data_IF_270897656798
#
_entry.id   IF_270897656798
#
_cell.length_a   1.000
_cell.length_b   1.000
_cell.length_c   1.000
_cell.angle_alpha   90.00
_cell.angle_beta   90.00
_cell.angle_gamma   90.00
#
_symmetry.space_group_name_H-M   'P 1'
#
loop_
_entity.id
_entity.type
_entity.pdbx_description
1 polymer ?
#
# COMPACT_ATOMS: atom_id res chain seq x y z
N UNK A 1 9.76 14.92 10.87
CA UNK A 1 10.12 14.38 9.54
C UNK A 1 10.64 13.28 9.58
N UNK A 2 11.46 13.10 8.21
CA UNK A 2 10.94 11.66 7.69
C UNK A 2 12.51 10.94 7.88
N UNK A 3 12.58 9.48 8.18
CA UNK A 3 13.38 9.00 8.41
C UNK A 3 13.82 8.40 7.16
N UNK A 4 14.85 8.01 7.02
CA UNK A 4 15.29 7.65 5.87
C UNK A 4 15.90 6.28 6.40
N UNK A 5 16.02 4.65 5.76
CA UNK A 5 16.32 3.74 6.19
C UNK A 5 18.12 3.82 6.34
N UNK A 6 18.78 4.53 5.96
CA UNK A 6 20.34 4.98 6.37
C UNK A 6 20.65 5.63 7.55
N UNK A 7 19.55 6.62 8.27
CA UNK A 7 19.73 7.37 9.78
C UNK A 7 19.82 5.76 10.93
N UNK A 8 18.66 5.01 10.31
CA UNK A 8 17.82 3.74 11.47
C UNK A 8 19.25 3.00 11.39
N UNK A 9 19.83 2.29 9.97
CA UNK A 9 21.04 1.60 10.15
C UNK A 9 22.55 1.98 10.59
N UNK A 10 22.63 3.39 10.49
CA UNK A 10 23.87 3.68 11.04
C UNK A 10 23.48 3.77 12.73
N UNK A 11 22.60 3.94 13.21
CA UNK A 11 21.93 3.82 14.74
C UNK A 11 22.09 2.27 14.85
N UNK A 12 22.02 1.86 14.75
CA UNK A 12 21.85 0.00 14.54
C UNK A 12 23.13 -0.35 15.35
N UNK A 13 24.33 0.26 14.45
CA UNK A 13 25.90 0.02 14.09
C UNK A 13 26.39 0.77 15.39
N UNK A 14 26.27 1.61 16.09
CA UNK A 14 26.82 1.78 17.48
C UNK A 14 26.01 1.28 18.91
N UNK A 15 25.36 0.50 18.50
CA UNK A 15 24.36 0.60 20.08
C UNK A 15 24.97 -1.08 20.93
N UNK A 16 25.09 -2.06 20.29
CA UNK A 16 25.58 -3.49 20.38
C UNK A 16 26.27 -4.59 19.56
N UNK A 17 27.52 -4.21 19.64
CA UNK A 17 28.93 -5.33 19.00
C UNK A 17 27.99 -6.64 18.26
N UNK A 18 27.48 -6.68 17.98
CA UNK A 18 26.93 -7.28 16.60
C UNK A 18 27.32 -6.35 14.58
N UNK A 19 28.29 -6.83 14.35
CA UNK A 19 28.87 -6.49 12.95
C UNK A 19 28.09 -7.02 12.35
N UNK A 20 26.47 -7.11 11.63
CA UNK A 20 25.71 -7.58 10.25
C UNK A 20 26.11 -6.80 9.69
N UNK A 21 26.92 -7.37 8.98
CA UNK A 21 27.94 -6.40 7.98
C UNK A 21 26.84 -7.27 6.74
N UNK A 22 25.52 -6.20 6.36
CA UNK A 22 24.86 -6.05 5.14
C UNK A 22 23.99 -4.92 5.09
N UNK A 23 25.04 -4.02 4.37
CA UNK A 23 23.68 -2.60 3.65
C UNK A 23 22.66 -3.33 3.13
N UNK A 24 22.86 -4.13 2.18
CA UNK A 24 21.46 -4.24 1.16
C UNK A 24 20.98 -4.84 1.86
N UNK A 25 20.92 -6.18 3.06
CA UNK A 25 19.64 -6.96 3.55
C UNK A 25 18.80 -6.24 4.41
N UNK A 26 19.41 -5.22 4.66
CA UNK A 26 18.53 -4.54 5.91
C UNK A 26 17.20 -3.08 4.80
N UNK A 27 17.90 -3.06 3.74
CA UNK A 27 17.10 -2.39 2.88
C UNK A 27 15.58 -3.25 2.94
N UNK A 28 16.03 -4.47 1.96
CA UNK A 28 14.90 -5.41 1.99
C UNK A 28 14.18 -5.77 3.40
N UNK A 29 14.49 -5.91 4.34
CA UNK A 29 13.38 -6.30 5.71
C UNK A 29 12.84 -4.71 5.79
N UNK A 30 13.43 -3.92 5.67
CA UNK A 30 12.93 -2.56 6.24
C UNK A 30 11.36 -2.46 5.12
N UNK A 31 12.07 -2.66 3.66
CA UNK A 31 10.53 -3.00 2.48
C UNK A 31 9.35 -3.64 3.32
N UNK A 32 10.02 -4.90 3.48
CA UNK A 32 9.60 -6.02 4.15
C UNK A 32 8.21 -6.02 5.09
N UNK A 33 8.76 -4.80 6.32
CA UNK A 33 8.16 -4.20 7.23
C UNK A 33 6.85 -3.21 6.74
N UNK A 34 7.48 -2.50 6.14
CA UNK A 34 6.20 -1.19 5.20
C UNK A 34 5.48 -2.08 4.55
N UNK A 35 5.80 -3.25 3.70
CA UNK A 35 4.78 -3.60 2.54
C UNK A 35 3.97 -4.57 4.24
N UNK A 36 4.07 -5.24 5.02
CA UNK A 36 3.12 -5.75 5.91
C UNK A 36 2.63 -4.98 6.52
N UNK A 37 2.73 -3.51 6.76
CA UNK A 37 1.87 -2.71 7.31
C UNK A 37 1.26 -1.61 6.54
N UNK A 38 1.26 -1.85 5.30
CA UNK A 38 0.56 -1.13 4.17
C UNK A 38 -0.44 -2.25 3.48
N UNK A 39 -0.16 -3.71 3.70
CA UNK A 39 -1.18 -4.58 2.86
C UNK A 39 -2.25 -5.27 4.24
N UNK A 40 -1.33 -5.35 5.21
CA UNK A 40 -2.20 -5.85 6.44
C UNK A 40 -2.15 -4.81 7.80
N UNK A 41 -3.15 -3.80 8.07
CA UNK A 41 -3.22 -2.67 8.58
C UNK A 41 -3.21 -2.92 9.82
N UNK A 42 -4.57 -3.96 9.96
CA UNK A 42 -4.78 -4.50 11.46
C UNK A 42 -4.81 -5.85 11.53
N UNK A 43 -4.16 -6.51 11.45
CA UNK A 43 -3.17 -7.90 11.61
C UNK A 43 -2.48 -7.72 12.43
N UNK A 44 -2.60 -8.26 13.56
CA UNK A 44 -1.18 -8.65 14.56
C UNK A 44 -0.31 -9.27 13.91
N UNK A 45 -0.46 -10.32 12.70
CA UNK A 45 0.12 -11.13 12.49
C UNK A 45 0.53 -10.82 11.05
N UNK A 46 1.06 -9.35 10.67
CA UNK A 46 1.00 -8.77 9.37
C UNK A 46 2.62 -9.26 8.89
N UNK A 47 3.46 -9.19 9.94
CA UNK A 47 4.84 -9.71 9.47
C UNK A 47 4.82 -11.32 9.19
N UNK A 48 4.34 -11.98 9.52
CA UNK A 48 4.40 -13.75 9.34
C UNK A 48 3.80 -13.54 8.41
N UNK A 49 2.86 -13.21 7.84
CA UNK A 49 1.96 -13.17 6.39
C UNK A 49 2.88 -12.64 5.08
N UNK A 50 3.23 -11.51 5.21
CA UNK A 50 4.17 -11.15 4.74
C UNK A 50 5.57 -11.89 4.39
N UNK A 51 5.84 -12.41 5.38
CA UNK A 51 7.25 -13.07 5.52
C UNK A 51 7.08 -14.56 4.82
N UNK A 52 6.02 -15.07 4.97
CA UNK A 52 5.61 -16.68 4.51
C UNK A 52 5.93 -16.94 3.56
N UNK A 53 5.50 -15.84 2.18
CA UNK A 53 5.70 -15.98 1.12
C UNK A 53 6.72 -15.29 0.48
N UNK A 54 8.27 -15.11 1.66
CA UNK A 54 9.60 -15.05 0.60
C UNK A 54 10.06 -16.57 1.04
N UNK A 55 11.22 -15.89 0.34
CA UNK A 55 12.85 -17.00 0.54
C UNK A 55 13.37 -16.86 1.94
N UNK A 56 13.14 -15.25 2.75
CA UNK A 56 13.62 -15.82 4.16
C UNK A 56 12.90 -15.92 5.35
N UNK A 57 11.72 -17.04 4.84
CA UNK A 57 10.84 -17.75 5.93
C UNK A 57 11.55 -18.73 6.42
N UNK A 58 12.51 -18.33 7.25
CA UNK A 58 12.87 -19.29 8.43
C UNK A 58 13.04 -18.23 9.88
N UNK A 59 12.91 -19.41 11.09
CA UNK A 59 12.91 -18.76 12.41
C UNK A 59 13.47 -17.89 12.98
N UNK A 60 15.06 -18.14 12.41
CA UNK A 60 16.09 -16.97 12.49
C UNK A 60 15.13 -15.50 11.89
N UNK A 61 15.29 -15.45 10.62
CA UNK A 61 14.85 -14.51 9.91
C UNK A 61 13.64 -13.99 9.92
N UNK A 62 13.01 -14.44 11.01
CA UNK A 62 11.30 -14.48 11.50
C UNK A 62 11.69 -13.31 12.91
N UNK A 63 12.28 -13.68 14.06
CA UNK A 63 12.63 -13.28 15.32
C UNK A 63 13.83 -12.15 14.93
N UNK A 64 14.57 -11.79 13.83
CA UNK A 64 15.54 -10.64 13.20
C UNK A 64 14.09 -9.90 12.97
N UNK A 65 13.24 -10.07 12.55
CA UNK A 65 12.50 -9.06 11.67
C UNK A 65 11.74 -8.43 12.87
N UNK A 66 10.85 -9.35 13.60
CA UNK A 66 9.96 -8.83 14.99
C UNK A 66 10.75 -7.98 15.69
N UNK A 67 12.17 -8.10 15.93
CA UNK A 67 12.78 -7.54 16.94
C UNK A 67 13.46 -6.25 15.84
N UNK A 68 13.38 -6.13 14.65
CA UNK A 68 14.03 -4.73 13.74
C UNK A 68 12.87 -4.13 13.48
N UNK A 69 11.22 -4.51 14.10
CA UNK A 69 9.79 -3.99 13.95
C UNK A 69 9.92 -2.91 15.56
N UNK A 70 10.36 -3.89 16.23
CA UNK A 70 10.53 -3.24 17.97
C UNK A 70 10.97 -2.04 17.56
N UNK A 71 12.69 -2.57 17.54
CA UNK A 71 13.41 -1.42 17.35
C UNK A 71 13.54 0.25 17.16
N UNK A 72 12.82 -0.18 15.60
CA UNK A 72 12.00 0.65 14.06
C UNK A 72 11.35 1.80 15.54
N UNK A 73 10.31 1.06 15.78
CA UNK A 73 9.06 1.37 16.15
C UNK A 73 9.48 2.30 17.72
N UNK A 74 10.44 1.71 18.51
CA UNK A 74 11.07 2.75 19.50
C UNK A 74 11.55 3.63 19.06
N UNK A 75 12.52 3.61 18.12
CA UNK A 75 13.36 4.70 17.71
C UNK A 75 12.54 6.07 16.95
N UNK A 76 11.21 5.66 16.11
CA UNK A 76 10.50 6.33 15.83
C UNK A 76 10.07 7.69 16.62
N UNK A 77 9.21 6.49 18.14
CA UNK A 77 8.82 7.42 19.39
C UNK A 77 9.86 8.05 19.85
N UNK A 78 10.95 7.85 20.29
CA UNK A 78 12.00 8.34 21.17
C UNK A 78 12.92 9.65 20.00
N UNK A 79 12.91 10.18 18.91
CA UNK A 79 12.72 10.83 18.10
C UNK A 79 12.04 11.82 17.37
N UNK A 80 10.88 11.15 17.62
CA UNK A 80 9.50 11.73 17.04
C UNK A 80 9.52 11.85 15.67
N UNK A 81 9.82 10.78 14.80
CA UNK A 81 10.05 10.55 13.58
C UNK A 81 8.89 9.49 12.95
N UNK A 82 8.93 9.82 11.31
CA UNK A 82 7.42 9.09 11.00
C UNK A 82 7.70 8.75 9.87
N UNK A 83 7.80 7.34 9.27
CA UNK A 83 7.49 6.56 8.17
C UNK A 83 5.82 7.05 7.21
N UNK A 84 5.71 7.11 5.74
CA UNK A 84 4.32 7.53 5.30
C UNK A 84 3.16 6.84 6.04
N UNK A 85 3.71 5.34 6.47
CA UNK A 85 2.64 4.29 6.93
C UNK A 85 2.20 5.15 8.37
N UNK A 86 3.00 5.79 8.79
CA UNK A 86 2.35 6.41 10.31
C UNK A 86 1.10 7.33 9.88
N UNK A 87 1.82 7.95 8.67
CA UNK A 87 1.05 9.06 8.88
C UNK A 87 -0.75 8.66 8.77
N UNK A 88 -0.64 7.73 8.03
CA UNK A 88 -1.97 6.83 7.87
C UNK A 88 -2.61 6.25 8.90
N UNK A 89 -1.97 5.87 9.70
CA UNK A 89 -2.34 5.29 11.20
C UNK A 89 -2.88 6.22 11.96
N UNK A 90 -1.68 7.16 12.09
CA UNK A 90 -1.86 8.67 13.19
C UNK A 90 -3.32 9.26 12.50
N UNK A 91 -4.03 9.00 11.01
CA UNK A 91 -5.01 9.63 10.63
C UNK A 91 -6.30 9.49 10.85
N UNK A 92 -6.18 7.62 11.00
CA UNK A 92 -6.99 6.73 11.33
C UNK A 92 -6.98 6.73 12.52
N UNK A 93 -6.34 7.00 13.79
CA UNK A 93 -6.42 6.75 14.81
C UNK A 93 -7.30 8.34 15.48
N UNK A 94 -6.91 9.14 14.78
CA UNK A 94 -7.83 10.42 14.84
C UNK A 94 -9.09 10.58 14.65
N UNK A 95 -9.57 9.94 13.20
CA UNK A 95 -10.91 9.87 13.03
C UNK A 95 -11.73 11.19 12.61
N UNK A 96 -10.98 11.95 12.76
CA UNK A 96 -11.23 13.47 12.17
C UNK A 96 -10.82 14.08 10.89
N UNK A 97 -11.49 13.34 9.79
CA UNK A 97 -11.30 14.13 8.59
C UNK A 97 -11.80 15.72 7.99
N UNK A 98 -11.31 16.33 7.02
CA UNK A 98 -11.98 17.74 7.11
C UNK A 98 -13.60 17.75 6.62
N UNK A 99 -14.16 18.42 6.74
CA UNK A 99 -15.54 18.53 5.77
C UNK A 99 -15.25 18.37 4.73
N UNK A 100 -15.78 17.67 3.45
CA UNK A 100 -15.51 17.64 2.63
C UNK A 100 -16.68 17.73 1.62
N UNK A 101 -17.11 18.32 0.50
CA UNK A 101 -18.39 18.12 -0.34
C UNK A 101 -18.23 17.09 -1.13
N UNK A 102 -16.72 16.81 -2.04
CA UNK A 102 -16.68 15.53 -3.32
C UNK A 102 -15.10 15.29 -2.57
N UNK A 103 -15.24 13.89 -2.99
CA UNK A 103 -13.88 13.36 -2.60
C UNK A 103 -13.69 12.50 -4.16
N UNK A 104 -12.65 12.65 -4.49
CA UNK A 104 -11.88 12.41 -5.58
C UNK A 104 -11.02 11.37 -5.14
N UNK A 105 -10.62 10.15 -5.90
CA UNK A 105 -9.62 9.88 -6.05
C UNK A 105 -9.02 8.78 -7.29
N UNK A 106 -7.70 9.45 -7.47
CA UNK A 106 -7.46 8.63 -8.88
C UNK A 106 -6.07 7.68 -8.54
N UNK A 107 -6.27 7.21 -10.09
CA UNK A 107 -4.77 5.76 -9.89
C UNK A 107 -5.85 5.16 -8.50
N UNK A 108 -6.97 4.50 -8.54
CA UNK A 108 -7.34 3.95 -7.35
C UNK A 108 -6.91 2.38 -7.17
N UNK A 109 -6.41 1.59 -8.49
CA UNK A 109 -5.79 0.74 -8.52
C UNK A 109 -4.38 0.35 -7.95
N UNK A 110 -3.72 1.74 -7.76
CA UNK A 110 -2.28 1.29 -6.99
C UNK A 110 -2.87 1.45 -5.42
N UNK A 111 -3.66 1.61 -4.71
CA UNK A 111 -3.91 2.03 -3.37
C UNK A 111 -3.60 1.09 -2.59
N UNK A 112 -3.32 0.76 -1.42
CA UNK A 112 -2.87 -0.40 -0.48
C UNK A 112 -3.99 -0.60 0.05
N UNK A 113 -4.43 -1.35 1.25
CA UNK A 113 -5.26 -1.45 1.89
C UNK A 113 -5.37 -0.24 3.41
N UNK A 114 -4.09 -0.21 3.26
CA UNK A 114 -4.14 0.69 4.64
C UNK A 114 -4.71 1.77 4.11
N UNK A 115 -4.31 2.76 2.53
CA UNK A 115 -4.78 3.76 2.04
C UNK A 115 -6.17 3.63 1.66
N UNK A 116 -6.86 2.33 1.70
CA UNK A 116 -8.09 2.32 1.28
C UNK A 116 -9.05 2.30 2.60
N UNK A 117 -8.65 1.87 3.87
CA UNK A 117 -8.78 2.34 5.07
C UNK A 117 -9.10 3.98 5.45
N UNK A 118 -8.37 4.81 4.59
CA UNK A 118 -8.14 6.19 4.77
C UNK A 118 -9.32 6.74 3.52
N UNK A 119 -9.25 6.16 2.93
CA UNK A 119 -10.72 6.27 1.95
C UNK A 119 -11.82 5.95 2.64
N UNK A 120 -11.88 5.13 3.04
CA UNK A 120 -13.14 4.38 3.72
C UNK A 120 -13.65 5.11 4.99
N UNK A 121 -12.82 5.60 5.45
CA UNK A 121 -12.95 6.75 6.90
C UNK A 121 -13.63 7.98 6.28
N UNK A 122 -12.92 8.57 5.68
CA UNK A 122 -13.19 9.89 4.92
C UNK A 122 -14.47 9.88 4.09
N UNK A 123 -14.45 8.65 3.56
CA UNK A 123 -16.25 8.72 2.95
C UNK A 123 -17.76 8.76 4.25
N UNK A 124 -17.12 8.14 5.23
CA UNK A 124 -17.93 7.96 5.97
C UNK A 124 -17.99 9.01 6.86
N UNK A 125 -16.89 9.72 7.50
CA UNK A 125 -16.87 10.74 8.54
C UNK A 125 -16.88 12.32 8.01
N UNK A 126 -16.23 12.14 6.71
CA UNK A 126 -16.29 13.77 6.01
C UNK A 126 -17.52 14.93 5.56
N UNK A 127 -18.97 14.01 5.88
CA UNK A 127 -19.80 14.18 5.29
C UNK A 127 -20.13 14.55 3.77
N UNK A 128 -19.09 14.32 2.74
CA UNK A 128 -18.95 14.22 0.85
C UNK A 128 -20.35 13.56 0.65
N UNK A 129 -21.05 14.77 0.00
CA UNK A 129 -21.81 14.24 -0.82
C UNK A 129 -22.19 13.29 -1.76
N UNK A 130 -20.44 13.25 -2.55
CA UNK A 130 -20.45 12.18 -3.83
C UNK A 130 -19.05 12.30 -3.89
N UNK A 131 -18.58 11.03 -3.90
CA UNK A 131 -16.77 10.28 -4.32
C UNK A 131 -16.78 10.04 -5.64
N UNK A 132 -15.64 10.48 -6.30
CA UNK A 132 -15.60 9.66 -7.59
C UNK A 132 -14.26 8.74 -7.38
N UNK A 133 -14.20 7.84 -7.92
CA UNK A 133 -12.82 6.72 -7.76
C UNK A 133 -12.75 6.54 -9.54
N UNK A 134 -11.49 6.96 -9.79
CA UNK A 134 -11.06 6.97 -11.27
C UNK A 134 -9.59 5.52 -10.99
N UNK A 135 -9.81 4.94 -12.08
CA UNK A 135 -8.43 3.65 -12.21
C UNK A 135 -8.91 2.90 -12.75
N UNK A 136 -7.70 2.14 -13.45
CA UNK A 136 -7.64 0.97 -14.24
C UNK A 136 -7.16 -0.14 -13.94
N UNK A 137 -7.69 -1.23 -13.83
CA UNK A 137 -7.32 -2.48 -13.03
C UNK A 137 -6.75 -3.39 -13.98
N UNK A 138 -6.33 -2.84 -15.36
CA UNK A 138 -5.69 -3.41 -16.27
C UNK A 138 -3.83 -2.95 -15.91
N UNK A 139 -3.98 -1.82 -15.23
CA UNK A 139 -2.86 -1.13 -14.87
C UNK A 139 -2.07 -1.40 -13.54
N UNK A 140 -2.88 -2.59 -12.83
CA UNK A 140 -2.57 -2.71 -11.16
C UNK A 140 -1.13 -3.47 -11.29
N UNK A 141 0.02 -2.67 -11.61
CA UNK A 141 1.54 -3.47 -11.58
C UNK A 141 1.96 -3.53 -10.14
N UNK A 142 1.48 -2.60 -8.96
CA UNK A 142 2.09 -2.54 -7.68
C UNK A 142 1.50 -3.23 -6.78
N UNK A 143 1.27 -4.16 -7.21
CA UNK A 143 0.52 -5.89 -6.32
C UNK A 143 2.13 -5.87 -5.25
N UNK A 144 2.91 -6.01 -5.71
CA UNK A 144 4.60 -6.32 -4.53
C UNK A 144 4.57 -5.75 -3.75
N UNK A 145 4.31 -3.87 -3.77
CA UNK A 145 4.42 -2.89 -3.05
C UNK A 145 3.27 -2.53 -2.30
N UNK A 146 2.24 -3.23 -2.39
CA UNK A 146 1.09 -3.92 -1.68
C UNK A 146 -0.34 -3.46 -1.89
N UNK A 147 -0.28 -2.64 -3.26
CA UNK A 147 -2.00 -2.54 -4.03
C UNK A 147 -2.75 -3.69 -3.70
N UNK A 148 -4.33 -3.15 -3.31
CA UNK A 148 -5.15 -4.15 -2.75
C UNK A 148 -6.10 -3.94 -4.29
N UNK A 149 -5.80 -4.04 -5.19
CA UNK A 149 -6.52 -4.73 -6.46
C UNK A 149 -7.96 -5.17 -6.50
N UNK A 150 -8.03 -6.09 -5.67
CA UNK A 150 -9.26 -6.59 -4.95
C UNK A 150 -10.20 -5.74 -3.73
N UNK A 151 -9.45 -4.46 -3.51
CA UNK A 151 -10.37 -3.61 -3.11
C UNK A 151 -11.24 -2.98 -4.11
N UNK A 152 -10.53 -2.51 -5.11
CA UNK A 152 -10.70 -1.39 -6.03
C UNK A 152 -11.93 -1.92 -6.76
N UNK A 153 -11.48 -3.54 -7.20
CA UNK A 153 -12.74 -4.67 -8.50
C UNK A 153 -14.11 -4.57 -7.32
N UNK A 154 -13.84 -4.69 -6.18
CA UNK A 154 -15.14 -5.15 -4.92
C UNK A 154 -15.95 -3.89 -5.09
N UNK A 155 -15.49 -2.66 -4.81
CA UNK A 155 -16.26 -1.16 -5.15
C UNK A 155 -16.93 -1.07 -6.09
N UNK A 156 -16.08 -1.21 -7.44
CA UNK A 156 -17.80 -1.34 -8.77
C UNK A 156 -18.48 -2.25 -8.35
N UNK A 157 -18.14 -3.50 -7.90
CA UNK A 157 -19.60 -4.52 -8.06
C UNK A 157 -20.20 -3.81 -6.62
N UNK A 158 -19.40 -3.31 -5.70
CA UNK A 158 -20.77 -2.45 -4.36
C UNK A 158 -21.42 -1.69 -4.91
N UNK A 159 -21.29 -0.73 -5.63
CA UNK A 159 -21.97 0.45 -6.27
C UNK A 159 -22.61 0.20 -7.27
N UNK A 160 -23.38 -0.82 -7.43
CA UNK A 160 -24.08 -1.34 -9.02
C UNK A 160 -23.83 -0.48 -9.99
N UNK A 161 -23.33 -1.68 -11.27
CA UNK A 161 -22.92 -1.56 -12.92
C UNK A 161 -23.49 0.14 -12.92
N UNK A 162 -24.44 0.61 -12.95
CA UNK A 162 -24.70 1.65 -13.52
C UNK A 162 -24.29 3.19 -13.00
N UNK A 163 -23.33 3.09 -12.13
CA UNK A 163 -22.44 4.09 -11.68
C UNK A 163 -21.01 3.93 -12.44
N UNK A 164 -20.43 2.85 -12.90
CA UNK A 164 -19.44 2.74 -13.55
C UNK A 164 -19.38 3.37 -15.28
N UNK A 165 -18.77 4.34 -15.04
CA UNK A 165 -18.55 5.48 -16.29
C UNK A 165 -17.17 4.81 -17.34
N UNK A 166 -17.19 3.86 -18.29
CA UNK A 166 -16.31 3.33 -18.62
C UNK A 166 -15.65 4.92 -19.60
N UNK A 167 -14.02 4.73 -19.89
CA UNK A 167 -13.82 5.68 -20.97
C UNK A 167 -12.95 4.78 -21.88
N UNK A 168 -13.45 4.72 -22.69
CA UNK A 168 -13.29 4.04 -23.92
C UNK A 168 -12.62 4.35 -24.91
N UNK A 169 -12.09 5.72 -24.93
CA UNK A 169 -11.32 6.46 -26.05
C UNK A 169 -9.77 6.78 -25.33
N UNK A 170 -8.86 6.03 -25.98
CA UNK A 170 -7.37 6.45 -25.71
C UNK A 170 -7.07 7.94 -26.31
N UNK A 171 -6.81 8.62 -26.36
CA UNK A 171 -6.09 9.82 -26.50
C UNK A 171 -4.23 10.26 -26.50
N UNK A 172 -3.99 9.07 -25.78
CA UNK A 172 -2.57 9.02 -25.39
C UNK A 172 -1.83 8.41 -26.37
N UNK A 173 -2.00 6.83 -26.39
CA UNK A 173 -1.60 5.97 -26.90
C UNK A 173 -1.69 5.92 -29.05
N UNK A 174 -0.96 5.69 -29.75
CA UNK A 174 -1.22 4.66 -31.04
C UNK A 174 -2.05 3.52 -31.26
N UNK A 175 -2.91 3.31 -31.82
CA UNK A 175 -4.12 2.18 -32.41
C UNK A 175 -2.97 0.90 -32.39
N UNK A 176 -2.14 0.93 -33.06
CA UNK A 176 -1.31 0.15 -33.09
C UNK A 176 -1.06 -0.71 -31.37
N UNK A 177 -0.65 0.00 -30.73
CA UNK A 177 0.27 -0.52 -29.40
C UNK A 177 -1.06 -0.49 -28.63
N UNK A 178 -2.11 0.36 -28.70
CA UNK A 178 -3.63 -0.27 -27.90
C UNK A 178 -4.11 -1.60 -28.22
N UNK A 179 -4.31 -1.81 -29.31
CA UNK A 179 -4.73 -3.25 -30.30
C UNK A 179 -3.81 -4.67 -29.64
N UNK A 180 -1.99 -4.02 -29.14
CA UNK A 180 -1.46 -4.84 -28.27
C UNK A 180 -1.73 -4.96 -27.04
N UNK A 181 -2.13 -4.02 -26.48
CA UNK A 181 -2.34 -3.79 -25.03
C UNK A 181 -3.50 -4.48 -24.86
N UNK A 182 -4.73 -4.05 -25.84
CA UNK A 182 -5.86 -5.07 -25.46
C UNK A 182 -6.14 -6.34 -25.44
N UNK A 183 -4.72 -6.69 -26.43
CA UNK A 183 -4.95 -8.73 -26.38
C UNK A 183 -4.30 -9.15 -25.57
N UNK A 184 -3.25 -8.23 -24.71
CA UNK A 184 -2.64 -8.47 -23.64
C UNK A 184 -3.53 -8.63 -22.45
N UNK A 185 -4.44 -7.71 -22.24
CA UNK A 185 -4.80 -7.31 -21.20
C UNK A 185 -6.34 -8.70 -21.25
N UNK A 186 -6.70 -9.18 -22.47
CA UNK A 186 -7.47 -10.13 -22.46
C UNK A 186 -7.42 -11.80 -21.98
N UNK A 187 -6.09 -11.83 -21.23
CA UNK A 187 -5.10 -12.83 -20.47
C UNK A 187 -5.05 -12.73 -19.13
N UNK A 188 -6.02 -11.27 -18.69
CA UNK A 188 -5.76 -10.85 -17.24
C UNK A 188 -7.59 -12.00 -16.96
N UNK A 189 -7.40 -12.34 -15.94
CA UNK A 189 -8.29 -13.34 -15.12
C UNK A 189 -9.18 -12.70 -14.37
N UNK A 190 -8.99 -11.54 -13.98
CA UNK A 190 -9.43 -10.90 -12.82
C UNK A 190 -9.28 -9.44 -13.16
N UNK A 191 -10.82 -8.92 -14.09
CA UNK A 191 -10.78 -7.35 -14.10
C UNK A 191 -12.13 -6.80 -14.39
N UNK A 192 -12.01 -6.12 -14.43
CA UNK A 192 -13.85 -5.31 -14.13
C UNK A 192 -13.89 -5.51 -15.74
N UNK A 193 -14.97 -5.89 -16.29
CA UNK A 193 -15.54 -5.50 -18.02
C UNK A 193 -15.56 -4.57 -18.38
N UNK A 194 -14.52 -4.48 -19.40
CA UNK A 194 -14.56 -3.18 -20.35
C UNK A 194 -15.25 -3.87 -21.65
N UNK A 195 -15.54 -2.56 -22.01
CA UNK A 195 -16.72 -2.65 -23.10
C UNK A 195 -15.66 -1.97 -24.46
#
# INVERSE_FOLDING_TARGET
>A
SRITGHEYVNKMKKGNGVDIAMPSAKSEYQDLINLAYAKYPDDNDRLYKVFRDTTLNNYGARKLIEQMDLDLRKFKKDRDKYEYVDYFFNFLKKQNPPPLKYLFIDEAQDLSAQQWNVVDMIQEKSGALETYIAGDDDQAIFRWAGADIEHFIKMADRNNLNTIIPLTQSFRIPISVHSLATKLGQSISQRIPKQ
#
